data_IF_920356859602
#
_entry.id   IF_920356859602
#
_cell.length_a   1.000
_cell.length_b   1.000
_cell.length_c   1.000
_cell.angle_alpha   90.00
_cell.angle_beta   90.00
_cell.angle_gamma   90.00
#
_symmetry.space_group_name_H-M   'P 1'
#
loop_
_entity.id
_entity.type
_entity.pdbx_description
1 polymer ?
#
# COMPACT_ATOMS: atom_id res chain seq x y z
N UNK A 1 4.57 -1.34 9.96
CA UNK A 1 3.74 -1.67 8.51
C UNK A 1 5.12 -1.45 7.32
N UNK A 2 5.85 -0.67 6.89
CA UNK A 2 6.53 -0.69 5.66
C UNK A 2 7.51 -1.54 6.02
N UNK A 3 7.83 -2.07 6.93
CA UNK A 3 8.86 -3.45 7.47
C UNK A 3 8.10 -5.01 7.23
N UNK A 4 6.60 -4.65 7.28
CA UNK A 4 5.79 -5.52 7.04
C UNK A 4 5.97 -6.68 5.80
N UNK A 5 6.25 -7.58 5.67
CA UNK A 5 6.04 -8.53 4.48
C UNK A 5 4.65 -8.66 3.47
N UNK A 6 3.48 -8.70 4.59
CA UNK A 6 2.15 -8.70 3.71
C UNK A 6 1.41 -7.35 3.09
N UNK A 7 2.42 -6.54 3.38
CA UNK A 7 2.10 -4.40 3.15
C UNK A 7 0.56 -4.48 3.86
N UNK A 8 0.14 -3.65 3.62
CA UNK A 8 -1.50 -3.70 4.07
C UNK A 8 -2.54 -4.53 3.64
N UNK A 9 -3.08 -4.67 4.88
CA UNK A 9 -4.32 -5.71 4.66
C UNK A 9 -5.88 -4.92 4.61
N UNK A 10 -6.60 -5.63 3.93
CA UNK A 10 -7.88 -5.04 4.09
C UNK A 10 -8.55 -5.14 5.39
N UNK A 11 -8.49 -5.00 6.61
CA UNK A 11 -9.40 -5.34 8.12
C UNK A 11 -10.53 -4.54 8.29
N UNK A 12 -10.31 -3.56 7.59
CA UNK A 12 -11.42 -2.46 8.12
C UNK A 12 -11.57 -1.42 7.02
N UNK A 13 -12.94 -0.97 7.81
CA UNK A 13 -13.34 0.76 6.61
C UNK A 13 -11.96 1.30 5.93
N UNK A 14 -11.74 1.69 7.04
CA UNK A 14 -10.31 2.61 6.91
C UNK A 14 -9.23 2.00 5.51
N UNK A 15 -8.76 0.32 6.04
CA UNK A 15 -8.34 -0.11 5.07
C UNK A 15 -8.35 -0.52 3.56
N UNK A 16 -10.00 -0.02 3.54
CA UNK A 16 -11.05 -0.14 2.56
C UNK A 16 -10.60 0.89 1.17
N UNK A 17 -10.52 2.03 1.47
CA UNK A 17 -9.89 3.39 1.20
C UNK A 17 -8.75 3.03 0.15
N UNK A 18 -8.34 2.45 0.70
CA UNK A 18 -6.33 1.86 0.41
C UNK A 18 -6.77 0.57 -0.83
N UNK A 19 -7.69 0.12 -0.39
CA UNK A 19 -7.73 -1.57 -1.61
C UNK A 19 -7.65 -1.20 -3.45
N UNK A 20 -6.61 -1.99 -3.54
CA UNK A 20 -6.37 -1.98 -4.97
C UNK A 20 -5.51 -0.14 -5.44
N UNK A 21 -5.76 0.35 -4.31
CA UNK A 21 -5.12 1.55 -4.51
C UNK A 21 -3.62 3.04 -3.60
N UNK A 22 -2.46 1.15 -3.27
CA UNK A 22 -1.64 1.16 -2.59
C UNK A 22 -0.21 0.80 -3.72
N UNK A 23 0.72 1.55 -4.41
CA UNK A 23 1.88 1.20 -4.55
C UNK A 23 2.62 0.57 -3.64
N UNK A 24 3.94 -0.18 -3.96
CA UNK A 24 4.76 -0.72 -3.16
C UNK A 24 6.16 -0.56 -3.86
N UNK A 25 7.04 -0.09 -2.84
CA UNK A 25 8.73 0.21 -3.83
C UNK A 25 9.71 -0.38 -3.09
N UNK A 26 10.38 -1.37 -3.45
CA UNK A 26 11.60 -1.88 -2.27
C UNK A 26 12.43 -0.80 -2.08
N UNK A 27 13.59 -1.29 -1.15
CA UNK A 27 14.23 -0.92 -0.42
C UNK A 27 15.50 -0.38 -1.18
N UNK A 28 16.24 0.26 -1.54
CA UNK A 28 17.34 0.47 -2.66
C UNK A 28 18.38 0.75 -1.84
N UNK A 29 18.22 1.93 -0.69
CA UNK A 29 19.57 1.93 0.30
C UNK A 29 19.49 3.70 0.43
N UNK A 30 20.42 3.99 0.40
CA UNK A 30 20.28 5.74 1.10
C UNK A 30 20.78 6.37 -0.36
N UNK A 31 19.48 6.71 -0.67
CA UNK A 31 18.88 7.87 -2.03
C UNK A 31 20.35 9.02 -2.35
N UNK A 32 20.96 8.37 -3.43
CA UNK A 32 21.44 9.24 -4.12
C UNK A 32 21.91 9.15 -5.95
N UNK A 33 20.76 8.47 -6.06
CA UNK A 33 20.56 7.80 -7.62
C UNK A 33 19.37 8.82 -7.89
N UNK A 34 19.85 9.52 -9.05
CA UNK A 34 18.27 10.02 -9.66
C UNK A 34 17.72 9.21 -10.30
N UNK A 35 18.10 8.22 -10.39
CA UNK A 35 17.35 6.99 -11.50
C UNK A 35 16.37 6.62 -10.11
N UNK A 36 16.26 6.48 -9.22
CA UNK A 36 15.29 5.81 -8.38
C UNK A 36 14.03 7.07 -8.75
N UNK A 37 13.84 7.91 -9.34
CA UNK A 37 12.77 8.63 -9.36
C UNK A 37 11.76 8.09 -10.31
N UNK A 38 12.51 7.45 -11.04
CA UNK A 38 11.50 6.83 -12.28
C UNK A 38 10.89 5.43 -12.04
N UNK A 39 11.89 4.50 -10.83
CA UNK A 39 11.46 3.65 -10.08
C UNK A 39 9.94 3.85 -9.04
N UNK A 40 10.33 4.71 -8.66
CA UNK A 40 9.40 5.33 -7.29
C UNK A 40 8.07 6.03 -8.12
N UNK A 41 8.32 6.61 -9.40
CA UNK A 41 7.04 6.81 -9.93
C UNK A 41 6.22 5.69 -10.48
N UNK A 42 7.13 4.72 -11.38
CA UNK A 42 6.63 3.36 -11.54
C UNK A 42 5.89 2.81 -10.24
N UNK A 43 6.66 2.43 -9.56
CA UNK A 43 5.89 1.86 -8.21
C UNK A 43 4.59 2.65 -7.67
N UNK A 44 4.35 4.05 -7.34
CA UNK A 44 3.33 4.67 -7.55
C UNK A 44 2.27 4.30 -8.80
N UNK A 45 2.16 4.36 -9.86
CA UNK A 45 1.60 4.10 -10.79
C UNK A 45 0.02 4.94 -10.94
N UNK A 46 -0.54 4.48 -10.88
CA UNK A 46 -2.24 5.67 -10.86
C UNK A 46 -2.85 5.38 -9.02
N UNK A 47 -2.02 5.18 -8.08
CA UNK A 47 -2.40 5.01 -6.52
C UNK A 47 -2.31 6.05 -6.48
N UNK A 48 -3.28 6.21 -5.26
CA UNK A 48 -2.69 7.64 -4.39
C UNK A 48 -1.92 7.48 -3.28
N UNK A 49 -1.29 6.05 -3.03
CA UNK A 49 -0.44 6.29 -1.49
C UNK A 49 0.39 5.10 -2.33
N UNK A 50 1.61 5.11 -1.21
CA UNK A 50 2.64 4.12 -1.79
C UNK A 50 3.63 3.51 -0.54
N UNK A 51 3.10 2.47 -0.25
CA UNK A 51 4.73 2.18 0.63
C UNK A 51 5.83 2.07 0.53
N UNK A 52 6.92 2.42 0.98
CA UNK A 52 8.34 2.42 0.53
C UNK A 52 9.05 1.40 1.75
N UNK A 53 9.08 0.14 1.38
CA UNK A 53 9.68 -1.29 2.05
C UNK A 53 10.61 -0.61 2.87
N UNK A 54 10.93 -1.14 4.59
CA UNK A 54 11.94 -0.43 5.32
C UNK A 54 11.93 0.98 5.72
N UNK A 55 11.22 1.99 4.92
CA UNK A 55 11.02 3.42 5.08
C UNK A 55 10.50 3.90 5.63
N UNK A 56 9.39 4.06 4.99
CA UNK A 56 8.17 4.61 5.35
C UNK A 56 6.39 4.81 4.32
N UNK A 57 6.12 5.70 3.95
CA UNK A 57 5.08 5.65 3.66
C UNK A 57 4.68 7.28 2.68
N UNK A 58 4.27 6.97 1.73
CA UNK A 58 3.93 8.36 0.58
C UNK A 58 2.37 8.40 0.02
N UNK A 59 2.17 9.63 0.00
CA UNK A 59 0.69 9.94 -0.57
C UNK A 59 0.49 10.94 -1.56
N UNK A 60 -0.09 10.80 -2.36
CA UNK A 60 -0.36 12.03 -3.31
C UNK A 60 -1.72 12.12 -3.33
N UNK A 61 -2.19 13.74 -3.57
CA UNK A 61 -3.33 14.13 -3.59
C UNK A 61 -3.17 15.54 -4.73
N UNK A 62 -4.75 15.93 -5.07
CA UNK A 62 -5.10 17.03 -6.46
C UNK A 62 -4.09 18.41 -5.43
N UNK A 63 -5.19 18.16 -4.21
CA UNK A 63 -4.17 19.34 -3.52
C UNK A 63 -3.44 18.85 -2.11
N UNK A 64 -2.55 19.74 -1.54
CA UNK A 64 -1.98 19.46 -0.51
C UNK A 64 -2.98 18.59 0.74
N UNK A 65 -4.23 19.14 0.96
CA UNK A 65 -5.31 18.75 1.52
C UNK A 65 -5.77 17.24 1.32
N UNK A 66 -5.90 17.29 0.23
CA UNK A 66 -6.14 15.52 -0.01
C UNK A 66 -4.61 14.69 0.21
N UNK A 67 -3.70 15.19 0.23
CA UNK A 67 -2.42 14.25 0.24
C UNK A 67 -2.36 14.59 2.12
N UNK A 68 -2.32 15.25 2.41
CA UNK A 68 -2.66 15.12 3.99
C UNK A 68 -3.43 14.52 4.91
N UNK A 69 -4.93 14.22 4.03
CA UNK A 69 -6.14 13.69 4.58
C UNK A 69 -5.81 12.03 4.07
N UNK A 70 -4.89 11.67 3.04
CA UNK A 70 -5.13 10.39 1.97
C UNK A 70 -3.86 9.63 3.66
N UNK A 71 -2.98 10.84 3.69
CA UNK A 71 -1.64 10.14 4.37
C UNK A 71 -2.19 9.98 6.25
N UNK A 72 -3.04 10.61 6.44
CA UNK A 72 -3.68 10.48 7.75
C UNK A 72 -4.56 9.37 7.79
N UNK A 73 -5.04 8.65 7.22
CA UNK A 73 -6.01 7.64 7.04
C UNK A 73 -5.01 6.32 6.65
N UNK A 74 -4.02 6.42 5.95
CA UNK A 74 -2.61 5.30 5.82
C UNK A 74 -2.42 5.28 6.51
N UNK A 75 -1.93 5.98 7.51
CA UNK A 75 -1.28 5.80 8.46
C UNK A 75 -1.94 5.30 10.15
N UNK A 76 -3.48 5.83 10.20
CA UNK A 76 -4.38 5.10 10.76
C UNK A 76 -4.92 3.84 10.18
N UNK A 77 -4.79 3.36 8.77
CA UNK A 77 -4.79 1.74 8.67
C UNK A 77 -3.64 0.87 9.19
N UNK A 78 -2.47 1.53 9.02
CA UNK A 78 -1.54 0.85 9.19
C UNK A 78 -1.32 0.80 10.69
N UNK A 79 -1.74 1.74 11.67
CA UNK A 79 -1.80 1.41 13.42
C UNK A 79 -2.96 0.27 13.71
N UNK A 80 -4.00 0.18 12.94
CA UNK A 80 -5.18 -0.68 13.30
C UNK A 80 -4.67 -2.02 12.98
N UNK A 81 -3.97 -1.83 11.84
CA UNK A 81 -3.39 -3.30 11.43
C UNK A 81 -2.34 -4.06 12.44
N UNK A 82 -1.36 -3.52 13.00
CA UNK A 82 -0.95 -3.43 13.96
C UNK A 82 -1.02 -3.91 14.86
N UNK A 83 -1.51 -3.26 15.59
CA UNK A 83 -2.61 -3.51 16.69
C UNK A 83 -3.80 -4.64 16.47
N UNK A 84 -4.11 -4.63 15.88
CA UNK A 84 -4.60 -6.01 15.09
C UNK A 84 -3.72 -7.42 15.25
N UNK A 85 -2.64 -7.25 14.59
CA UNK A 85 -1.44 -8.43 14.34
C UNK A 85 -1.29 -8.21 15.93
N UNK A 86 -0.68 -7.46 16.74
CA UNK A 86 -0.38 -7.59 18.26
C UNK A 86 -1.34 -8.85 19.17
N UNK A 87 -2.88 -8.78 18.72
CA UNK A 87 -3.85 -9.72 19.48
C UNK A 87 -3.97 -10.72 18.66
N UNK A 88 -3.63 -11.28 17.23
CA UNK A 88 -4.02 -11.86 16.63
C UNK A 88 -2.34 -12.18 15.80
N UNK A 89 -1.38 -12.78 15.82
CA UNK A 89 0.01 -12.78 15.45
C UNK A 89 -0.58 -13.65 13.71
N UNK A 90 -1.93 -14.35 14.09
CA UNK A 90 -1.93 -15.51 12.24
C UNK A 90 -2.94 -15.19 11.91
N UNK A 91 -3.75 -13.76 11.93
CA UNK A 91 -4.71 -13.58 11.17
C UNK A 91 -3.85 -13.39 9.79
N UNK A 92 -4.37 -14.29 9.15
CA UNK A 92 -4.33 -14.58 7.66
C UNK A 92 -5.04 -13.73 7.09
N UNK A 93 -4.75 -13.21 5.91
CA UNK A 93 -5.89 -12.13 4.99
C UNK A 93 -6.96 -13.19 5.05
N UNK A 94 -8.18 -12.61 5.07
CA UNK A 94 -9.28 -13.29 4.29
C UNK A 94 -9.19 -13.13 2.89
N UNK A 95 -8.71 -14.62 1.82
CA UNK A 95 -9.02 -14.14 0.66
C UNK A 95 -9.48 -13.17 0.06
N UNK A 96 -8.36 -12.90 -0.65
CA UNK A 96 -9.06 -11.83 -1.45
C UNK A 96 -9.85 -13.10 -2.33
N UNK A 97 -11.30 -12.87 -2.85
CA UNK A 97 -12.11 -12.94 -4.04
C UNK A 97 -10.81 -12.98 -5.23
N UNK A 98 -9.63 -14.01 -5.36
CA UNK A 98 -9.59 -13.99 -6.69
C UNK A 98 -11.05 -13.83 -7.68
N UNK A 99 -11.04 -13.02 -8.33
CA UNK A 99 -11.37 -12.57 -9.77
C UNK A 99 -10.52 -13.48 -10.86
N UNK A 100 -11.04 -14.93 -10.94
CA UNK A 100 -10.64 -15.27 -12.20
C UNK A 100 -10.85 -14.70 -13.16
N UNK A 101 -10.43 -13.80 -13.94
CA UNK A 101 -10.74 -13.08 -14.90
C UNK A 101 -10.31 -14.56 -16.23
N UNK A 102 -10.95 -15.36 -16.06
CA UNK A 102 -11.19 -16.15 -17.82
C UNK A 102 -11.11 -15.70 -18.60
N UNK A 103 -9.88 -15.62 -19.54
CA UNK A 103 -10.18 -15.05 -20.72
C UNK A 103 -10.52 -16.07 -21.63
N UNK A 104 -11.75 -15.68 -22.71
CA UNK A 104 -12.18 -16.78 -23.17
C UNK A 104 -11.18 -17.09 -24.25
N UNK A 105 -11.33 -18.35 -24.22
CA UNK A 105 -10.46 -18.99 -25.30
C UNK A 105 -10.89 -18.49 -26.89
N UNK A 106 -10.28 -17.92 -28.09
CA UNK A 106 -10.39 -17.84 -28.97
C UNK A 106 -9.92 -18.94 -29.87
N UNK A 107 -11.48 -19.22 -30.49
CA UNK A 107 -11.44 -20.56 -31.36
C UNK A 107 -11.49 -19.87 -32.97
#
# INVERSE_FOLDING_TARGET
>A
MAACEDGLLQLNQISTEFYQRVGYHPYEGVAFDLDERARIQRSLGNNIAMILQSHGLLSVGRTVADAFYIMYYLNRACEIQMAAASWRPSARSTPSLRTSASTPASS
#
